data_IF_110129382158
#
_entry.id   IF_110129382158
#
_cell.length_a   1.000
_cell.length_b   1.000
_cell.length_c   1.000
_cell.angle_alpha   90.00
_cell.angle_beta   90.00
_cell.angle_gamma   90.00
#
_symmetry.space_group_name_H-M   'P 1'
#
loop_
_entity.id
_entity.type
_entity.pdbx_description
1 polymer ?
#
# COMPACT_ATOMS: atom_id res chain seq x y z
N UNK A 1 7.44 -23.89 -14.92
CA UNK A 1 8.13 -23.66 -15.89
C UNK A 1 8.17 -24.61 -16.89
N UNK A 2 7.76 -24.55 -18.00
CA UNK A 2 7.62 -25.53 -19.08
C UNK A 2 8.14 -25.06 -20.47
N UNK A 3 8.88 -26.11 -20.98
CA UNK A 3 9.73 -25.78 -22.73
C UNK A 3 9.70 -26.95 -23.42
N UNK A 4 9.13 -26.06 -24.62
CA UNK A 4 8.99 -27.31 -25.95
C UNK A 4 9.52 -26.31 -26.98
N UNK A 5 10.64 -27.18 -27.45
CA UNK A 5 11.74 -26.87 -28.85
C UNK A 5 12.28 -25.24 -27.91
N UNK A 6 11.78 -24.13 -29.19
CA UNK A 6 11.95 -22.75 -28.87
C UNK A 6 11.45 -22.01 -27.81
N UNK A 7 9.92 -22.43 -27.48
CA UNK A 7 9.54 -22.09 -26.51
C UNK A 7 9.64 -22.19 -24.97
N UNK A 8 9.66 -21.22 -24.11
CA UNK A 8 9.23 -21.27 -22.52
C UNK A 8 8.40 -20.53 -22.02
N UNK A 9 7.45 -21.36 -21.07
CA UNK A 9 6.62 -20.63 -20.60
C UNK A 9 6.67 -20.68 -18.68
N UNK A 10 6.82 -19.55 -18.22
CA UNK A 10 7.04 -19.70 -16.65
C UNK A 10 5.59 -18.72 -16.12
N UNK A 11 5.25 -19.81 -15.02
CA UNK A 11 4.08 -18.84 -14.14
C UNK A 11 4.99 -18.85 -12.50
N UNK A 12 4.25 -18.10 -11.67
CA UNK A 12 5.00 -17.94 -10.67
C UNK A 12 3.78 -17.24 -9.79
N UNK A 13 3.30 -17.94 -8.82
CA UNK A 13 2.12 -17.62 -7.94
C UNK A 13 2.78 -17.32 -6.98
N UNK A 14 2.27 -15.96 -6.37
CA UNK A 14 2.95 -15.82 -4.85
C UNK A 14 1.60 -14.83 -4.08
N UNK A 15 1.86 -15.08 -3.07
CA UNK A 15 0.65 -15.26 -1.55
C UNK A 15 1.28 -14.35 -0.60
N UNK A 16 1.19 -13.17 -0.18
CA UNK A 16 1.45 -12.71 0.65
C UNK A 16 0.33 -12.17 1.58
N UNK A 17 0.88 -12.48 2.90
CA UNK A 17 -0.06 -12.00 3.86
C UNK A 17 0.80 -11.01 5.22
N UNK A 18 -0.04 -9.58 5.50
CA UNK A 18 0.72 -9.08 6.45
C UNK A 18 -0.37 -8.54 7.37
N UNK A 19 0.06 -8.63 8.64
CA UNK A 19 -0.32 -8.17 9.84
C UNK A 19 0.34 -7.44 10.29
N UNK A 20 -0.02 -5.90 11.27
CA UNK A 20 0.47 -4.94 11.56
C UNK A 20 -0.63 -4.49 12.84
N UNK A 21 0.37 -4.43 14.19
CA UNK A 21 -0.56 -3.49 15.43
C UNK A 21 0.21 -2.32 15.26
N UNK A 22 -0.20 -0.97 15.14
CA UNK A 22 0.36 -0.19 16.05
C UNK A 22 0.03 0.49 16.66
N UNK A 23 0.64 1.35 17.71
CA UNK A 23 -0.14 2.03 18.95
C UNK A 23 -1.17 2.52 18.00
N UNK A 24 -2.60 2.91 19.00
CA UNK A 24 -3.30 3.94 18.60
C UNK A 24 -2.93 5.18 19.09
N UNK A 25 -2.00 5.22 20.07
CA UNK A 25 -1.65 6.38 20.82
C UNK A 25 0.22 6.54 20.05
N UNK A 26 0.08 8.25 20.00
CA UNK A 26 1.60 8.64 19.62
C UNK A 26 2.42 8.14 18.64
N UNK A 27 2.34 9.05 17.85
CA UNK A 27 4.01 8.99 17.07
C UNK A 27 4.73 9.61 18.07
N UNK A 28 5.67 9.19 17.26
CA UNK A 28 7.48 9.24 17.81
C UNK A 28 7.68 10.72 18.57
N UNK A 29 6.68 11.70 18.31
CA UNK A 29 6.95 13.32 18.20
C UNK A 29 6.21 13.11 19.90
N UNK A 30 5.08 12.31 19.84
CA UNK A 30 4.52 12.63 21.46
C UNK A 30 5.34 12.20 22.55
N UNK A 31 5.93 10.98 22.52
CA UNK A 31 7.00 10.60 23.42
C UNK A 31 8.46 11.30 23.13
N UNK A 32 8.70 12.19 21.76
CA UNK A 32 9.91 13.21 21.87
C UNK A 32 9.37 14.13 23.04
N UNK A 33 8.48 14.37 23.09
CA UNK A 33 7.69 16.13 23.83
C UNK A 33 7.54 15.29 24.91
N UNK A 34 7.97 14.45 25.97
CA UNK A 34 7.91 14.07 27.12
C UNK A 34 9.59 14.74 27.79
N UNK A 35 9.46 15.47 28.47
CA UNK A 35 10.35 16.06 29.33
C UNK A 35 10.98 15.05 30.36
N UNK A 36 12.10 14.99 30.94
CA UNK A 36 12.77 13.85 31.40
C UNK A 36 12.69 14.37 33.30
N UNK A 37 12.15 15.49 33.32
CA UNK A 37 10.79 15.87 34.70
C UNK A 37 10.04 15.70 34.78
N UNK A 38 9.42 15.58 34.14
CA UNK A 38 7.87 14.70 34.04
C UNK A 38 7.70 14.02 34.74
N UNK A 39 6.71 13.64 35.94
CA UNK A 39 6.44 12.34 36.71
C UNK A 39 5.72 11.53 35.93
N UNK A 40 6.09 10.52 35.71
CA UNK A 40 5.50 9.83 34.79
C UNK A 40 4.50 8.54 35.89
N UNK A 41 5.17 8.54 36.87
CA UNK A 41 4.43 7.52 38.30
C UNK A 41 4.22 8.88 38.93
N UNK A 42 3.28 8.49 40.10
CA UNK A 42 3.01 8.46 41.33
C UNK A 42 3.94 8.32 42.47
N UNK A 43 3.69 8.59 44.02
CA UNK A 43 4.58 8.33 44.95
C UNK A 43 4.29 6.79 45.34
N UNK A 44 3.16 5.93 44.38
CA UNK A 44 3.55 4.68 44.95
C UNK A 44 4.02 3.75 43.82
N UNK A 45 4.12 4.41 42.83
CA UNK A 45 4.91 3.74 41.62
C UNK A 45 3.63 3.41 40.40
N UNK A 46 2.55 4.33 40.55
CA UNK A 46 1.78 3.89 39.85
C UNK A 46 1.59 4.75 38.84
N UNK A 47 1.02 4.07 37.56
CA UNK A 47 1.17 5.45 36.45
C UNK A 47 0.19 6.44 36.38
N UNK A 48 0.86 8.08 36.27
CA UNK A 48 0.08 8.91 36.52
C UNK A 48 -1.05 9.66 35.16
N UNK A 49 -2.05 9.82 34.81
CA UNK A 49 -2.94 9.68 33.91
C UNK A 49 -2.78 11.09 33.01
N UNK A 50 -2.26 11.89 34.02
CA UNK A 50 -1.88 13.07 32.97
C UNK A 50 -0.58 13.72 33.74
N UNK A 51 0.23 14.55 32.73
CA UNK A 51 1.39 14.78 33.23
C UNK A 51 1.08 16.51 33.51
N UNK A 52 1.72 16.68 34.48
CA UNK A 52 1.67 18.42 34.48
C UNK A 52 2.74 18.97 33.66
N UNK A 53 2.04 20.27 32.67
CA UNK A 53 3.67 21.02 31.88
C UNK A 53 3.92 22.06 32.77
N UNK A 54 5.35 21.82 32.83
CA UNK A 54 5.98 22.51 33.62
C UNK A 54 6.68 24.00 33.37
N UNK A 55 5.83 24.65 32.48
CA UNK A 55 6.13 25.69 31.36
C UNK A 55 4.99 27.18 32.23
N UNK A 56 4.04 26.93 33.17
CA UNK A 56 3.32 27.69 33.76
C UNK A 56 2.20 27.83 32.26
N UNK A 57 2.14 27.21 31.50
CA UNK A 57 0.91 27.24 30.50
C UNK A 57 -0.20 26.40 31.37
N UNK A 58 -1.23 26.88 31.90
CA UNK A 58 -2.39 26.18 32.26
C UNK A 58 -3.00 25.09 31.04
N UNK A 59 -2.32 23.57 31.69
CA UNK A 59 -2.72 22.23 30.92
C UNK A 59 -2.13 20.69 31.28
N UNK A 60 -3.01 20.03 31.17
CA UNK A 60 -1.78 18.70 31.29
C UNK A 60 -1.70 18.14 30.11
N UNK A 61 -0.47 17.62 29.66
CA UNK A 61 -0.65 16.73 28.71
C UNK A 61 -0.82 14.59 29.05
N UNK A 62 -1.21 14.44 27.89
CA UNK A 62 -1.83 12.84 28.34
C UNK A 62 -0.40 11.83 28.73
N UNK A 63 -0.43 11.49 29.40
CA UNK A 63 0.45 10.45 29.62
C UNK A 63 0.57 9.03 28.78
N UNK A 64 1.49 9.01 27.81
CA UNK A 64 1.12 8.07 26.87
C UNK A 64 1.31 6.52 27.59
N UNK A 65 2.43 6.42 28.58
CA UNK A 65 2.30 5.06 29.02
C UNK A 65 0.74 4.55 29.77
N UNK A 66 0.24 5.54 30.07
CA UNK A 66 -1.27 5.17 30.97
C UNK A 66 -2.31 4.40 29.71
N UNK A 67 -2.02 5.60 28.93
CA UNK A 67 -3.32 5.53 28.05
C UNK A 67 -2.76 3.51 27.56
N UNK A 68 -1.28 3.18 26.71
CA UNK A 68 -1.19 2.08 26.69
C UNK A 68 -1.50 0.85 27.35
N UNK A 69 -1.62 1.30 28.81
CA UNK A 69 -1.57 0.18 30.06
C UNK A 69 -2.98 -0.09 30.30
N UNK A 70 -3.72 0.64 30.24
CA UNK A 70 -5.16 0.76 30.89
C UNK A 70 -6.11 1.15 29.91
N UNK A 71 -6.19 0.99 28.93
CA UNK A 71 -7.09 1.37 27.55
C UNK A 71 -6.91 -0.19 26.43
N UNK A 72 -8.05 -0.01 26.29
CA UNK A 72 -8.60 -1.04 25.31
C UNK A 72 -7.98 -0.61 23.99
N UNK A 73 -7.99 0.46 23.74
CA UNK A 73 -7.58 1.16 22.21
C UNK A 73 -6.19 0.38 21.13
N UNK A 74 -6.51 0.54 20.26
CA UNK A 74 -5.86 -0.20 19.32
C UNK A 74 -5.46 0.42 17.69
N UNK A 75 -4.87 0.32 17.30
CA UNK A 75 -4.64 0.30 15.40
C UNK A 75 -4.00 -0.84 14.76
N UNK A 76 -4.80 -1.82 13.93
CA UNK A 76 -4.50 -2.87 13.46
C UNK A 76 -4.68 -2.68 11.70
N UNK A 77 -3.78 -3.28 11.70
CA UNK A 77 -3.98 -2.71 10.30
C UNK A 77 -3.44 -4.30 9.12
N UNK A 78 -3.76 -4.74 7.77
CA UNK A 78 -2.83 -5.96 7.37
C UNK A 78 -3.89 -5.69 5.87
N UNK A 79 -3.36 -6.57 5.14
CA UNK A 79 -3.32 -7.14 3.69
C UNK A 79 -3.18 -8.49 3.51
N UNK A 80 -4.12 -9.19 2.77
CA UNK A 80 -3.84 -10.45 1.45
C UNK A 80 -3.56 -10.14 0.48
N UNK A 81 -2.14 -10.05 -0.34
CA UNK A 81 -2.06 -10.01 -1.46
C UNK A 81 -1.79 -11.60 -2.35
N UNK A 82 -2.37 -11.45 -3.54
CA UNK A 82 -1.61 -12.24 -4.56
C UNK A 82 -1.88 -11.88 -5.65
N UNK A 83 -0.05 -12.47 -6.09
CA UNK A 83 0.29 -12.29 -7.18
C UNK A 83 0.31 -13.23 -8.59
N UNK A 84 0.11 -13.54 -9.66
CA UNK A 84 0.20 -14.27 -9.76
C UNK A 84 1.13 -13.85 -11.89
N UNK A 85 2.09 -14.48 -12.23
CA UNK A 85 3.46 -13.58 -12.94
C UNK A 85 3.27 -14.68 -14.01
N UNK A 86 2.98 -14.75 -15.23
CA UNK A 86 2.88 -15.22 -16.18
C UNK A 86 4.15 -14.89 -17.70
N UNK A 87 5.17 -15.44 -17.60
CA UNK A 87 5.95 -14.96 -18.91
C UNK A 87 6.50 -15.84 -19.74
N UNK A 88 6.30 -15.37 -20.77
CA UNK A 88 6.62 -16.35 -22.59
C UNK A 88 7.97 -16.09 -22.89
N UNK A 89 8.88 -16.74 -23.61
CA UNK A 89 9.83 -16.41 -24.13
C UNK A 89 10.03 -17.57 -25.58
N UNK A 90 9.89 -16.89 -26.32
CA UNK A 90 9.44 -17.82 -27.78
C UNK A 90 10.76 -17.17 -28.51
N UNK A 91 11.71 -18.13 -29.29
CA UNK A 91 12.69 -18.24 -30.22
C UNK A 91 11.70 -18.77 -31.71
N UNK A 92 11.35 -17.87 -32.20
CA UNK A 92 10.83 -18.37 -33.83
C UNK A 92 11.49 -18.81 -34.64
N UNK A 93 12.75 -18.33 -34.28
CA UNK A 93 13.87 -18.52 -35.51
C UNK A 93 14.67 -17.96 -34.65
N UNK A 94 16.32 -18.55 -35.70
CA UNK A 94 17.50 -17.90 -34.63
C UNK A 94 17.39 -15.97 -34.67
N UNK A 95 16.67 -15.36 -35.62
CA UNK A 95 17.49 -13.74 -35.66
C UNK A 95 15.69 -13.79 -34.92
N UNK A 96 14.34 -14.09 -34.66
CA UNK A 96 13.56 -13.65 -34.57
C UNK A 96 12.83 -14.16 -32.86
N UNK A 97 12.74 -13.30 -32.16
CA UNK A 97 11.87 -13.85 -30.50
C UNK A 97 11.01 -12.68 -30.19
N UNK A 98 10.34 -13.50 -29.33
CA UNK A 98 9.09 -13.06 -28.85
C UNK A 98 9.13 -13.18 -27.49
N UNK A 99 8.67 -12.34 -26.72
CA UNK A 99 8.70 -11.70 -24.76
C UNK A 99 7.60 -11.86 -25.11
N UNK A 100 6.74 -12.18 -24.09
CA UNK A 100 5.93 -11.55 -23.30
C UNK A 100 5.79 -11.82 -21.87
N UNK A 101 5.09 -11.02 -21.02
CA UNK A 101 5.04 -10.70 -19.97
C UNK A 101 3.45 -10.64 -19.64
N UNK A 102 2.67 -11.11 -18.29
CA UNK A 102 1.48 -10.65 -17.70
C UNK A 102 1.43 -11.24 -16.46
N UNK A 103 1.29 -10.14 -15.34
CA UNK A 103 0.36 -10.14 -14.25
C UNK A 103 -0.37 -9.69 -13.65
N UNK A 104 -1.04 -10.92 -12.69
CA UNK A 104 -2.28 -9.98 -11.97
C UNK A 104 -1.62 -9.75 -10.60
N UNK A 105 -1.78 -8.70 -9.90
CA UNK A 105 -2.13 -8.58 -8.44
C UNK A 105 -3.14 -8.14 -7.84
N UNK A 106 -3.82 -8.66 -7.17
CA UNK A 106 -5.14 -8.86 -6.53
C UNK A 106 -4.48 -8.24 -4.82
N UNK A 107 -5.05 -7.13 -4.00
CA UNK A 107 -4.83 -7.20 -2.50
C UNK A 107 -6.08 -6.59 -2.16
N UNK A 108 -6.34 -7.19 -0.80
CA UNK A 108 -7.31 -6.81 -0.11
C UNK A 108 -6.89 -6.21 1.25
N UNK A 109 -6.99 -4.77 1.69
CA UNK A 109 -6.35 -4.09 2.88
C UNK A 109 -7.44 -3.70 3.61
N UNK A 110 -7.39 -3.98 5.10
CA UNK A 110 -8.36 -4.36 6.25
C UNK A 110 -7.03 -3.10 7.44
N UNK A 111 -7.96 -2.10 7.53
CA UNK A 111 -7.84 -0.56 9.03
C UNK A 111 -9.18 -1.14 10.02
N UNK A 112 -8.41 -1.03 11.36
CA UNK A 112 -9.38 -0.91 12.30
C UNK A 112 -8.49 -0.25 13.85
N UNK A 113 -8.86 1.16 13.59
CA UNK A 113 -8.73 1.85 14.75
C UNK A 113 -10.05 2.15 15.64
N UNK A 114 -9.48 1.89 16.83
CA UNK A 114 -10.01 1.99 18.09
C UNK A 114 -9.41 2.93 19.00
N UNK A 115 -10.71 4.00 19.54
CA UNK A 115 -9.78 4.69 20.76
C UNK A 115 -10.63 4.52 21.54
N UNK A 116 -10.70 3.88 22.74
CA UNK A 116 -11.37 3.76 23.96
C UNK A 116 -11.57 4.97 24.66
N UNK A 117 -13.43 4.98 25.06
CA UNK A 117 -13.28 6.09 25.55
C UNK A 117 -12.81 6.85 27.28
N UNK A 118 -12.77 6.19 28.01
CA UNK A 118 -12.14 6.60 28.43
C UNK A 118 -10.18 7.10 28.39
N UNK A 119 -9.95 7.36 27.43
CA UNK A 119 -8.81 7.97 26.93
C UNK A 119 -9.40 9.06 27.47
N UNK A 120 -8.01 9.88 28.10
CA UNK A 120 -7.74 10.93 28.10
C UNK A 120 -7.78 12.48 27.05
N UNK A 121 -7.83 11.71 25.69
CA UNK A 121 -8.04 12.72 24.66
C UNK A 121 -9.32 12.90 24.26
N UNK A 122 -10.44 12.13 25.32
CA UNK A 122 -12.35 12.81 25.60
C UNK A 122 -12.29 13.46 26.91
N UNK A 123 -11.41 13.91 27.58
CA UNK A 123 -11.73 14.72 29.09
C UNK A 123 -12.19 16.15 28.79
N UNK A 124 -12.38 16.37 27.65
CA UNK A 124 -13.11 17.98 27.51
C UNK A 124 -14.35 17.54 27.10
N UNK A 125 -14.91 16.41 26.61
CA UNK A 125 -16.34 16.15 25.62
C UNK A 125 -17.01 16.15 27.31
N UNK A 126 -18.16 16.63 26.91
CA UNK A 126 -19.73 17.19 27.27
C UNK A 126 -20.46 15.94 27.09
N UNK A 127 -20.58 14.64 26.82
CA UNK A 127 -21.41 13.53 26.49
C UNK A 127 -21.39 12.09 26.36
N UNK A 128 -22.19 11.48 26.26
CA UNK A 128 -21.76 9.85 26.18
C UNK A 128 -21.43 9.84 24.52
N UNK A 129 -20.86 9.96 24.18
CA UNK A 129 -20.32 10.31 22.47
C UNK A 129 -18.96 9.42 22.29
N UNK A 130 -18.46 9.87 23.55
CA UNK A 130 -16.54 9.41 23.77
C UNK A 130 -16.16 7.51 23.32
N UNK A 131 -15.19 7.50 22.71
CA UNK A 131 -14.72 6.63 21.85
C UNK A 131 -15.05 6.75 20.25
N UNK A 132 -14.36 6.18 19.54
CA UNK A 132 -14.06 6.29 18.70
C UNK A 132 -13.64 5.03 17.82
N UNK A 133 -14.74 4.51 16.53
CA UNK A 133 -14.02 3.03 15.93
C UNK A 133 -14.15 3.71 14.15
N UNK A 134 -12.46 3.69 13.89
CA UNK A 134 -12.31 3.65 12.32
C UNK A 134 -12.16 2.59 11.58
N UNK A 135 -13.17 1.95 10.51
CA UNK A 135 -12.93 0.71 9.71
C UNK A 135 -12.97 0.93 8.19
N UNK A 136 -11.98 0.63 7.84
CA UNK A 136 -11.67 0.81 6.56
C UNK A 136 -11.37 -0.58 5.77
N UNK A 137 -11.38 -0.99 4.31
CA UNK A 137 -11.11 -1.61 3.68
C UNK A 137 -10.72 -0.70 2.41
N UNK A 138 -9.76 -1.65 1.49
CA UNK A 138 -9.05 -0.90 0.24
C UNK A 138 -9.19 -2.43 -0.52
N UNK A 139 -9.73 -2.30 -1.68
CA UNK A 139 -9.34 -3.52 -2.61
C UNK A 139 -8.46 -2.66 -3.72
N UNK A 140 -7.16 -3.45 -4.30
CA UNK A 140 -7.04 -3.21 -5.35
C UNK A 140 -6.53 -4.21 -6.48
N UNK A 141 -6.56 -4.25 -7.64
CA UNK A 141 -6.25 -4.79 -9.00
C UNK A 141 -5.29 -3.85 -9.69
N UNK A 142 -4.14 -4.72 -9.84
CA UNK A 142 -3.27 -4.45 -10.87
C UNK A 142 -3.20 -5.73 -11.97
N UNK A 143 -3.32 -5.17 -13.49
CA UNK A 143 -3.02 -5.86 -14.40
C UNK A 143 -2.09 -5.58 -15.02
N UNK A 144 -1.03 -5.85 -15.38
CA UNK A 144 0.00 -5.60 -16.12
C UNK A 144 0.18 -6.66 -17.47
N UNK A 145 0.65 -6.08 -18.86
CA UNK A 145 0.89 -6.42 -19.36
C UNK A 145 1.87 -6.22 -20.56
N UNK A 146 3.15 -6.83 -21.33
CA UNK A 146 4.19 -6.20 -22.17
C UNK A 146 4.24 -7.10 -23.24
N UNK A 147 4.56 -6.74 -24.27
CA UNK A 147 4.84 -8.13 -25.36
C UNK A 147 5.81 -7.12 -26.13
N UNK A 148 6.59 -7.89 -26.97
CA UNK A 148 7.84 -7.63 -27.28
C UNK A 148 8.69 -8.86 -28.26
N UNK A 149 8.41 -8.22 -29.55
CA UNK A 149 9.08 -8.90 -30.75
C UNK A 149 10.17 -8.07 -31.00
N UNK A 150 11.29 -9.20 -31.08
CA UNK A 150 12.62 -8.74 -31.49
C UNK A 150 13.76 -9.36 -32.26
N UNK A 151 13.90 -8.79 -33.71
CA UNK A 151 15.12 -9.47 -34.97
C UNK A 151 16.22 -8.64 -34.57
N UNK A 152 17.04 -9.42 -34.98
CA UNK A 152 18.40 -9.92 -35.29
C UNK A 152 18.69 -10.41 -36.01
N UNK A 153 19.68 -9.57 -36.65
CA UNK A 153 19.75 -10.62 -38.19
C UNK A 153 21.60 -9.62 -38.91
N UNK A 154 22.34 -10.52 -38.97
CA UNK A 154 23.74 -9.90 -39.47
C UNK A 154 23.95 -10.79 -40.68
N UNK A 155 24.08 -10.03 -42.02
CA UNK A 155 24.71 -10.37 -43.22
C UNK A 155 25.52 -9.30 -43.88
N UNK A 156 26.36 -9.73 -44.60
CA UNK A 156 27.37 -8.85 -45.87
C UNK A 156 27.92 -7.84 -44.93
N UNK A 157 28.21 -8.22 -43.33
CA UNK A 157 28.58 -6.73 -42.61
C UNK A 157 27.56 -5.71 -42.33
N UNK A 158 26.54 -6.26 -42.40
CA UNK A 158 24.98 -5.17 -42.08
C UNK A 158 25.13 -5.93 -40.67
N UNK A 159 24.53 -5.36 -39.66
CA UNK A 159 24.20 -5.96 -38.72
C UNK A 159 22.96 -4.82 -38.28
N UNK A 160 21.48 -5.38 -38.11
CA UNK A 160 19.86 -5.10 -37.63
C UNK A 160 19.21 -5.61 -36.41
N UNK A 161 19.05 -5.18 -35.82
CA UNK A 161 18.35 -5.24 -34.45
C UNK A 161 17.37 -4.38 -34.27
N UNK A 162 15.69 -5.02 -34.53
CA UNK A 162 14.51 -3.85 -34.49
C UNK A 162 14.15 -4.60 -33.26
N UNK A 163 13.28 -3.88 -32.49
CA UNK A 163 12.49 -4.65 -31.33
C UNK A 163 11.31 -3.81 -31.43
N UNK A 164 10.27 -4.02 -31.24
CA UNK A 164 9.10 -3.59 -31.40
C UNK A 164 8.41 -3.99 -29.71
N UNK A 165 8.13 -3.40 -28.92
CA UNK A 165 7.12 -3.53 -27.73
C UNK A 165 6.20 -2.36 -27.34
N UNK A 166 5.16 -2.93 -26.74
CA UNK A 166 3.85 -2.77 -26.33
C UNK A 166 3.38 -3.31 -24.66
N UNK A 167 3.13 -2.36 -24.29
CA UNK A 167 2.82 -2.45 -22.46
C UNK A 167 1.78 -1.89 -22.03
N UNK A 168 0.79 -2.21 -21.55
CA UNK A 168 -0.27 -1.98 -21.00
C UNK A 168 0.04 -2.28 -19.07
N UNK A 169 -1.09 -1.11 -18.24
CA UNK A 169 -1.43 -1.16 -17.11
C UNK A 169 -2.74 -0.59 -16.49
N UNK A 170 -3.19 -1.86 -16.05
CA UNK A 170 -4.63 -1.33 -15.42
C UNK A 170 -4.39 -1.50 -14.10
N UNK A 171 -5.02 -0.19 -13.29
CA UNK A 171 -5.19 -0.49 -11.58
C UNK A 171 -6.51 -0.02 -11.49
N UNK A 172 -7.23 -0.52 -10.56
CA UNK A 172 -8.58 -0.57 -10.25
C UNK A 172 -8.29 -0.64 -8.40
N UNK A 173 -8.72 0.59 -7.68
CA UNK A 173 -8.52 0.88 -6.43
C UNK A 173 -10.04 1.18 -6.00
N UNK A 174 -10.58 0.08 -5.05
CA UNK A 174 -11.55 0.69 -4.32
C UNK A 174 -11.68 0.47 -2.92
N UNK A 175 -11.70 1.79 -2.29
CA UNK A 175 -12.16 2.16 -1.00
C UNK A 175 -12.82 2.75 -0.06
N UNK A 176 -13.25 2.37 0.85
CA UNK A 176 -14.41 2.61 1.91
C UNK A 176 -13.55 2.77 3.33
N UNK A 177 -14.30 3.57 3.92
CA UNK A 177 -14.05 3.65 5.27
C UNK A 177 -15.53 4.08 6.18
N UNK A 178 -15.69 3.79 7.33
CA UNK A 178 -16.92 4.05 8.26
C UNK A 178 -15.88 4.22 9.46
N UNK A 179 -16.72 5.74 9.95
CA UNK A 179 -16.43 5.95 11.54
C UNK A 179 -17.63 5.76 12.27
N UNK A 180 -17.31 5.10 13.85
CA UNK A 180 -18.24 5.16 14.59
C UNK A 180 -17.69 6.03 15.54
N UNK A 181 -18.76 6.22 16.60
CA UNK A 181 -18.93 6.74 18.17
C UNK A 181 -19.95 6.41 19.15
N UNK A 182 -19.15 6.70 20.14
CA UNK A 182 -20.37 6.43 21.52
C UNK A 182 -20.17 4.63 22.17
N UNK A 183 -19.02 4.24 22.45
CA UNK A 183 -18.60 3.06 22.92
C UNK A 183 -18.70 3.43 24.41
N UNK A 184 -19.28 2.02 24.96
CA UNK A 184 -19.71 1.70 26.22
C UNK A 184 -18.61 1.53 27.23
N UNK A 185 -17.36 1.51 26.67
CA UNK A 185 -16.28 1.12 27.20
C UNK A 185 -15.59 -0.80 27.08
N UNK A 186 -14.23 -0.67 27.92
CA UNK A 186 -14.34 -2.19 27.61
C UNK A 186 -14.19 -2.67 27.38
N UNK A 187 -14.20 -4.20 27.01
CA UNK A 187 -13.93 -5.23 25.62
C UNK A 187 -15.30 -4.90 24.84
N UNK A 188 -16.33 -4.04 24.83
CA UNK A 188 -17.51 -4.09 23.93
C UNK A 188 -16.55 -2.91 22.68
N UNK A 189 -16.17 -3.36 21.81
CA UNK A 189 -15.16 -2.44 21.06
C UNK A 189 -15.51 -2.69 19.30
N UNK A 190 -16.46 -3.47 19.30
CA UNK A 190 -17.34 -3.90 18.15
C UNK A 190 -18.39 -3.16 17.80
N UNK A 191 -18.50 -2.42 16.29
CA UNK A 191 -19.12 -1.64 15.90
C UNK A 191 -20.46 -1.96 15.93
N UNK A 192 -21.03 -3.15 16.61
CA UNK A 192 -22.45 -3.03 16.96
C UNK A 192 -22.66 -2.06 18.36
N UNK A 193 -21.45 -1.95 19.07
CA UNK A 193 -22.23 -1.31 20.10
C UNK A 193 -21.82 0.46 20.56
N UNK A 194 -21.43 0.86 19.20
CA UNK A 194 -21.37 2.42 18.92
C UNK A 194 -23.12 2.95 19.06
N UNK A 195 -22.47 4.09 19.77
CA UNK A 195 -24.32 4.85 19.75
C UNK A 195 -24.76 5.68 18.22
N UNK A 196 -23.53 5.84 17.24
CA UNK A 196 -23.86 6.14 16.33
C UNK A 196 -23.10 5.83 15.19
N UNK A 197 -23.27 6.01 14.18
CA UNK A 197 -21.94 6.31 12.72
C UNK A 197 -21.61 7.41 12.76
N UNK A 198 -20.38 8.27 12.98
CA UNK A 198 -20.35 9.44 12.69
C UNK A 198 -19.69 9.64 11.93
N UNK A 199 -20.48 10.99 10.91
CA UNK A 199 -20.45 11.57 9.56
C UNK A 199 -20.71 10.25 8.74
N UNK A 200 -20.42 10.72 7.17
CA UNK A 200 -21.14 10.39 6.41
C UNK A 200 -20.00 8.92 6.00
N UNK A 201 -20.05 7.68 5.73
CA UNK A 201 -19.15 6.66 5.35
C UNK A 201 -19.17 7.05 4.09
N UNK A 202 -17.67 7.33 3.94
CA UNK A 202 -16.87 7.04 2.78
C UNK A 202 -16.28 5.87 1.88
N UNK A 203 -16.87 6.37 0.22
CA UNK A 203 -15.99 5.37 -1.03
C UNK A 203 -15.62 6.31 -1.51
N UNK A 204 -14.42 5.78 -2.66
CA UNK A 204 -13.92 6.01 -3.63
C UNK A 204 -13.74 4.80 -4.73
N UNK A 205 -13.98 5.21 -6.10
CA UNK A 205 -13.69 3.97 -7.26
C UNK A 205 -12.66 5.19 -8.15
N UNK A 206 -11.14 3.91 -7.69
CA UNK A 206 -10.11 4.82 -8.62
C UNK A 206 -9.98 3.87 -9.91
N UNK A 207 -9.92 4.28 -11.28
CA UNK A 207 -9.31 3.40 -12.50
C UNK A 207 -8.77 4.17 -13.08
N UNK A 208 -7.09 3.60 -13.11
CA UNK A 208 -6.33 4.55 -13.81
C UNK A 208 -5.19 3.07 -15.40
N UNK A 209 -5.42 4.06 -16.46
CA UNK A 209 -4.96 2.44 -17.44
C UNK A 209 -3.97 3.86 -18.39
N UNK A 210 -3.10 2.66 -18.45
CA UNK A 210 -1.68 2.89 -19.18
C UNK A 210 -1.46 2.10 -20.59
N UNK A 211 -0.85 2.51 -21.73
CA UNK A 211 -1.15 1.46 -22.81
C UNK A 211 0.27 2.48 -23.46
N UNK A 212 1.19 2.05 -23.68
CA UNK A 212 2.43 2.45 -24.74
C UNK A 212 2.83 1.44 -25.44
N UNK A 213 3.72 1.99 -26.76
CA UNK A 213 4.00 1.57 -28.20
C UNK A 213 5.26 2.38 -28.29
N UNK A 214 6.35 1.08 -28.33
CA UNK A 214 7.90 1.74 -28.92
C UNK A 214 8.58 0.73 -29.83
N UNK A 215 9.06 1.42 -30.82
CA UNK A 215 10.05 0.88 -31.55
C UNK A 215 11.06 1.11 -31.46
N UNK A 216 12.23 0.12 -31.46
CA UNK A 216 13.51 0.66 -31.90
C UNK A 216 14.24 0.05 -32.80
N UNK A 217 15.13 0.40 -33.69
CA UNK A 217 15.96 -0.11 -34.49
C UNK A 217 17.28 0.49 -34.88
N UNK A 218 18.02 -0.52 -34.34
CA UNK A 218 19.37 0.09 -34.48
C UNK A 218 20.12 -0.79 -35.81
N UNK A 219 20.95 0.30 -36.28
CA UNK A 219 21.65 -0.53 -37.81
C UNK A 219 23.23 -0.53 -37.57
N UNK A 220 24.08 -1.07 -37.66
CA UNK A 220 25.26 -0.70 -38.09
C UNK A 220 25.97 -1.39 -39.51
N UNK A 221 26.61 -0.96 -39.94
CA UNK A 221 27.26 -0.83 -41.37
C UNK A 221 28.70 -1.11 -41.33
N UNK A 222 29.27 -2.61 -41.32
CA UNK A 222 30.73 -2.90 -41.67
C UNK A 222 31.18 -2.37 -40.36
N UNK A 223 30.63 -2.23 -39.13
CA UNK A 223 31.14 -1.45 -38.08
C UNK A 223 31.80 -0.24 -38.05
N UNK A 224 31.51 0.13 -38.94
CA UNK A 224 31.74 1.50 -38.99
C UNK A 224 30.77 2.81 -38.97
N UNK A 225 29.52 2.42 -39.49
CA UNK A 225 28.01 3.69 -39.74
C UNK A 225 27.44 2.63 -38.96
N UNK A 226 26.88 3.88 -37.66
CA UNK A 226 25.79 3.14 -37.02
C UNK A 226 24.49 4.32 -36.95
N UNK A 227 23.29 3.75 -37.33
CA UNK A 227 21.63 4.67 -37.03
C UNK A 227 21.19 4.03 -35.81
N UNK A 228 20.77 5.04 -35.55
CA UNK A 228 19.58 4.66 -34.07
C UNK A 228 18.39 5.08 -34.34
N UNK A 229 17.45 4.53 -34.63
CA UNK A 229 16.05 4.86 -34.43
C UNK A 229 14.78 4.53 -33.02
N UNK A 230 14.68 5.79 -32.96
CA UNK A 230 13.51 5.09 -31.43
C UNK A 230 12.25 6.33 -31.91
N UNK A 231 11.11 5.21 -31.93
CA UNK A 231 9.81 5.92 -31.94
C UNK A 231 8.90 5.82 -30.41
N UNK A 232 8.19 6.35 -29.68
CA UNK A 232 7.38 5.91 -28.53
C UNK A 232 5.68 6.50 -28.97
N UNK A 233 5.15 5.99 -28.49
CA UNK A 233 3.59 6.92 -28.38
C UNK A 233 2.44 5.97 -26.41
N UNK A 234 2.43 6.71 -26.48
CA UNK A 234 1.79 6.34 -24.54
C UNK A 234 -0.20 7.41 -25.01
N UNK A 235 -0.84 6.67 -24.30
CA UNK A 235 -1.78 6.84 -23.65
C UNK A 235 -2.13 6.77 -22.27
N UNK A 236 -3.03 7.40 -21.68
CA UNK A 236 -3.48 7.40 -20.11
C UNK A 236 -4.99 7.99 -20.36
N UNK A 237 -5.55 7.01 -19.49
CA UNK A 237 -6.92 7.56 -18.82
C UNK A 237 -7.92 7.29 -17.42
#
# INVERSE_FOLDING_TARGET
DYRIGGLQIKNKVTYTYNKSTDVPFNSFSDYSHLLPYMRLYDENGDYVRRLEKFDGASGTQVNPLYEINFYNSFDHSGYDEVTDDLSLNWRITDGLRLRGQFSVLMRNSTGDLYKDPASASYSASTGNINGEKTESTQKRTVIDGSLSLMYNNTFKGHNLNICLSSNMRQTQSTASETRYRGFPGGDLVSSNYAAEVYGKPSSSDNTTRLVGALLTSNYTYNNIYLADLTGRIDGSS
#
